data_IF_346341161448
#
_entry.id   IF_346341161448
#
_cell.length_a   1.000
_cell.length_b   1.000
_cell.length_c   1.000
_cell.angle_alpha   90.00
_cell.angle_beta   90.00
_cell.angle_gamma   90.00
#
_symmetry.space_group_name_H-M   'P 1'
#
loop_
_entity.id
_entity.type
_entity.pdbx_description
1 polymer ?
#
# COMPACT_ATOMS: atom_id res chain seq x y z
N UNK A 1 -15.14 -33.33 5.27
CA UNK A 1 -15.08 -31.75 5.17
C UNK A 1 -13.50 -31.22 4.73
N UNK A 2 -12.69 -31.82 3.73
CA UNK A 2 -11.61 -31.35 3.37
C UNK A 2 -11.04 -31.48 2.25
N UNK A 3 -10.12 -30.24 1.36
CA UNK A 3 -9.38 -30.36 0.91
C UNK A 3 -10.28 -29.67 -0.69
N UNK A 4 -11.67 -29.40 -0.86
CA UNK A 4 -11.92 -29.01 -2.20
C UNK A 4 -12.06 -27.31 -1.94
N UNK A 5 -11.77 -26.72 -1.14
CA UNK A 5 -11.89 -25.06 -0.88
C UNK A 5 -10.14 -24.74 -1.20
N UNK A 6 -9.45 -25.35 -1.30
CA UNK A 6 -7.96 -25.20 -1.09
C UNK A 6 -7.23 -24.91 -2.92
N UNK A 7 -8.19 -25.86 -3.36
CA UNK A 7 -8.18 -25.89 -5.27
C UNK A 7 -8.28 -25.04 -5.80
N UNK A 8 -9.28 -23.87 -5.64
CA UNK A 8 -9.93 -22.69 -5.95
C UNK A 8 -8.91 -21.68 -6.33
N UNK A 9 -7.79 -21.58 -5.33
CA UNK A 9 -6.66 -20.77 -5.07
C UNK A 9 -5.62 -20.87 -5.85
N UNK A 10 -5.12 -22.27 -6.41
CA UNK A 10 -3.75 -23.32 -6.80
C UNK A 10 -4.26 -22.59 -8.22
N UNK A 11 -5.30 -22.49 -9.08
CA UNK A 11 -5.29 -23.00 -10.45
C UNK A 11 -5.33 -21.92 -11.11
N UNK A 12 -4.78 -20.91 -11.09
CA UNK A 12 -4.41 -19.61 -11.93
C UNK A 12 -2.74 -19.42 -12.13
N UNK A 13 -2.43 -20.47 -13.08
CA UNK A 13 -0.90 -20.61 -13.36
C UNK A 13 0.03 -20.05 -14.45
N UNK A 14 -0.58 -19.12 -15.02
CA UNK A 14 0.31 -18.70 -16.07
C UNK A 14 0.04 -17.26 -16.67
N UNK A 15 -0.65 -16.00 -15.62
CA UNK A 15 -0.94 -14.60 -16.31
C UNK A 15 0.22 -13.89 -15.30
N UNK A 16 0.19 -14.46 -13.66
CA UNK A 16 0.63 -13.37 -12.49
C UNK A 16 1.87 -13.50 -12.40
N UNK A 17 3.24 -14.38 -13.29
CA UNK A 17 4.40 -14.40 -12.93
C UNK A 17 5.48 -13.92 -14.34
N UNK A 18 4.74 -13.73 -15.81
CA UNK A 18 5.29 -13.32 -16.62
C UNK A 18 5.41 -11.60 -16.50
N UNK A 19 4.74 -10.89 -16.06
CA UNK A 19 4.82 -9.31 -15.39
C UNK A 19 5.46 -8.61 -14.54
N UNK A 20 5.74 -9.47 -13.73
CA UNK A 20 7.00 -9.33 -12.55
C UNK A 20 8.30 -9.10 -13.35
N UNK A 21 8.54 -8.73 -14.95
CA UNK A 21 9.69 -8.32 -15.23
C UNK A 21 9.76 -7.22 -15.62
N UNK A 22 8.68 -6.76 -15.98
CA UNK A 22 8.51 -4.86 -16.69
C UNK A 22 7.64 -4.36 -16.08
N UNK A 23 7.50 -4.47 -14.70
CA UNK A 23 6.48 -3.70 -13.73
C UNK A 23 6.58 -2.27 -14.09
N UNK A 24 8.07 -1.89 -13.80
CA UNK A 24 8.44 -0.45 -13.32
C UNK A 24 8.17 0.54 -14.49
N UNK A 25 8.60 -0.11 -15.82
CA UNK A 25 9.01 0.42 -16.92
C UNK A 25 7.99 0.86 -17.81
N UNK A 26 6.81 -0.49 -17.56
CA UNK A 26 5.42 -0.08 -18.17
C UNK A 26 4.17 0.67 -17.50
N UNK A 27 4.77 1.09 -15.75
CA UNK A 27 3.59 2.18 -15.09
C UNK A 27 4.25 3.45 -15.77
N UNK A 28 3.07 4.09 -16.48
CA UNK A 28 3.04 5.57 -16.96
C UNK A 28 3.18 6.17 -15.75
N UNK A 29 3.99 7.27 -16.10
CA UNK A 29 3.39 8.57 -14.70
C UNK A 29 4.42 8.41 -13.71
N UNK A 30 5.80 7.86 -13.78
CA UNK A 30 6.85 7.42 -13.29
C UNK A 30 7.91 8.74 -13.45
N UNK A 31 8.23 9.23 -12.95
CA UNK A 31 9.84 9.99 -12.96
C UNK A 31 10.82 9.22 -12.76
N UNK A 32 12.21 9.82 -13.33
CA UNK A 32 13.59 8.20 -13.62
C UNK A 32 13.59 8.08 -12.45
N UNK A 33 13.68 8.99 -11.26
CA UNK A 33 14.00 8.83 -9.91
C UNK A 33 13.01 7.62 -9.30
N UNK A 34 11.47 7.99 -9.27
CA UNK A 34 11.04 6.47 -9.26
C UNK A 34 10.96 5.37 -9.21
N UNK A 35 11.45 5.44 -11.23
CA UNK A 35 11.80 4.31 -11.61
C UNK A 35 12.73 3.40 -11.39
N UNK A 36 13.84 4.01 -10.76
CA UNK A 36 15.02 3.36 -10.01
C UNK A 36 14.53 2.89 -8.82
N UNK A 37 13.69 3.57 -7.78
CA UNK A 37 13.33 2.83 -6.59
C UNK A 37 12.13 1.90 -6.82
N UNK A 38 11.80 1.86 -7.64
CA UNK A 38 10.63 0.65 -8.27
C UNK A 38 11.72 -0.46 -8.42
N UNK A 39 12.29 -0.49 -9.44
CA UNK A 39 13.48 -1.29 -9.62
C UNK A 39 14.43 -1.66 -8.47
N UNK A 40 14.19 -0.98 -7.78
CA UNK A 40 15.45 -1.48 -6.16
C UNK A 40 14.17 -2.39 -5.26
N UNK A 41 12.96 -1.96 -5.29
CA UNK A 41 11.64 -2.54 -4.21
C UNK A 41 10.80 -3.18 -5.13
N UNK A 42 11.23 -3.86 -6.24
CA UNK A 42 9.93 -4.10 -7.14
C UNK A 42 8.89 -5.33 -5.99
N UNK A 43 9.17 -5.88 -5.11
CA UNK A 43 8.59 -6.48 -4.68
C UNK A 43 7.46 -6.06 -3.33
N UNK A 44 8.02 -4.65 -2.94
CA UNK A 44 7.05 -3.59 -2.57
C UNK A 44 5.83 -3.04 -3.32
N UNK A 45 6.15 -3.28 -4.60
CA UNK A 45 4.89 -2.29 -5.41
C UNK A 45 3.71 -3.37 -5.19
N UNK A 46 3.15 -4.45 -4.98
CA UNK A 46 1.66 -4.70 -4.93
C UNK A 46 1.37 -4.29 -3.72
N UNK A 47 2.15 -4.06 -2.32
CA UNK A 47 1.80 -3.13 -0.83
C UNK A 47 1.62 -1.87 -1.53
N UNK A 48 2.36 -1.12 -2.52
CA UNK A 48 2.62 0.29 -2.77
C UNK A 48 1.12 0.45 -3.22
N UNK A 49 0.90 -0.14 -4.09
CA UNK A 49 -0.53 -0.58 -4.93
C UNK A 49 -1.72 -0.30 -4.46
N UNK A 50 -1.87 -1.44 -3.64
CA UNK A 50 -2.76 -1.47 -2.78
C UNK A 50 -2.95 -0.70 -1.23
N UNK A 51 -1.68 -0.08 -1.12
CA UNK A 51 -2.24 1.37 -0.37
C UNK A 51 -2.53 2.26 -0.55
N UNK A 52 -2.34 2.59 -1.70
CA UNK A 52 -3.07 3.51 -2.62
C UNK A 52 -4.64 3.59 -3.04
N UNK A 53 -4.81 2.59 -3.68
CA UNK A 53 -6.27 2.27 -3.30
C UNK A 53 -7.01 2.50 -2.22
N UNK A 54 -6.87 1.99 -1.26
CA UNK A 54 -7.09 2.35 -0.01
C UNK A 54 -7.23 3.50 0.41
N UNK A 55 -6.20 4.46 0.15
CA UNK A 55 -6.41 5.65 0.26
C UNK A 55 -6.91 6.26 -0.40
N UNK A 56 -7.52 6.12 -1.73
CA UNK A 56 -8.74 6.54 -2.90
C UNK A 56 -9.43 6.06 -2.03
N UNK A 57 -10.15 4.82 -2.09
CA UNK A 57 -11.34 4.49 -1.34
C UNK A 57 -11.75 5.61 0.01
N UNK A 58 -10.99 5.64 1.09
CA UNK A 58 -11.04 6.06 1.94
C UNK A 58 -11.02 7.50 1.81
N UNK A 59 -10.48 8.64 0.95
CA UNK A 59 -10.53 9.65 0.25
C UNK A 59 -12.17 9.71 -0.16
N UNK A 60 -12.91 9.49 -1.06
CA UNK A 60 -13.82 8.53 -1.35
C UNK A 60 -15.07 8.98 -0.64
N UNK A 61 -14.46 7.92 0.63
CA UNK A 61 -15.65 8.08 1.53
C UNK A 61 -15.88 9.15 2.17
N UNK A 62 -14.47 9.84 2.86
CA UNK A 62 -14.61 11.32 3.74
C UNK A 62 -15.71 12.50 2.73
N UNK A 63 -15.07 12.10 1.43
CA UNK A 63 -15.98 13.21 0.32
C UNK A 63 -17.19 12.76 -0.44
N UNK A 64 -17.76 11.73 0.02
CA UNK A 64 -18.84 11.30 -0.58
C UNK A 64 -20.03 12.20 -0.08
N UNK A 65 -20.08 13.03 0.67
CA UNK A 65 -21.32 14.31 0.81
C UNK A 65 -20.65 15.52 0.49
N UNK A 66 -20.01 15.88 -0.43
CA UNK A 66 -19.02 17.10 -0.70
C UNK A 66 -19.26 17.58 -2.22
N UNK A 67 -19.34 18.41 -2.71
CA UNK A 67 -19.20 18.68 -4.31
C UNK A 67 -18.14 18.16 -4.66
N UNK A 68 -16.68 18.23 -4.22
CA UNK A 68 -16.02 17.74 -5.09
C UNK A 68 -15.81 15.39 -4.05
N UNK A 69 -15.75 14.48 -4.80
CA UNK A 69 -15.82 13.36 -4.43
C UNK A 69 -14.71 12.57 -4.47
N UNK A 70 -13.68 13.09 -4.32
CA UNK A 70 -12.25 12.31 -4.12
C UNK A 70 -12.67 11.48 -5.66
N UNK A 71 -12.95 12.16 -6.59
CA UNK A 71 -13.03 11.44 -8.16
C UNK A 71 -11.02 11.80 -8.56
N UNK A 72 -10.37 11.00 -8.58
CA UNK A 72 -8.45 10.74 -9.07
C UNK A 72 -9.52 10.59 -10.37
N UNK A 73 -8.12 10.72 -11.71
CA UNK A 73 -8.04 10.66 -12.88
C UNK A 73 -8.15 8.77 -13.14
N UNK A 74 -9.35 9.14 -14.27
CA UNK A 74 -9.43 7.87 -14.64
C UNK A 74 -8.11 6.24 -14.70
N UNK A 75 -7.10 6.58 -14.88
CA UNK A 75 -5.87 6.13 -14.80
C UNK A 75 -5.94 5.03 -14.47
N UNK A 76 -6.26 3.72 -15.16
CA UNK A 76 -6.42 2.33 -14.05
C UNK A 76 -4.57 2.40 -13.27
N UNK A 77 -3.43 2.98 -13.59
CA UNK A 77 -2.42 3.00 -12.98
C UNK A 77 -2.75 3.82 -11.62
N UNK A 78 -2.21 2.97 -10.40
CA UNK A 78 -2.46 4.08 -8.86
C UNK A 78 -1.39 5.07 -8.84
N UNK A 79 -0.66 5.02 -9.69
CA UNK A 79 0.92 5.98 -10.04
C UNK A 79 0.63 6.48 -10.92
N UNK A 80 1.47 8.10 -10.44
CA UNK A 80 1.63 8.94 -11.28
C UNK A 80 0.83 9.93 -10.78
N UNK A 81 0.54 11.51 -11.07
CA UNK A 81 -0.20 12.84 -10.44
C UNK A 81 -1.60 12.39 -10.27
N UNK A 82 -1.87 12.82 -9.06
CA UNK A 82 -3.50 11.69 -8.10
C UNK A 82 -4.26 12.86 -9.07
N UNK A 83 -3.70 14.35 -8.90
CA UNK A 83 -4.36 15.13 -9.56
C UNK A 83 -3.54 16.49 -10.26
N UNK A 84 -4.18 17.53 -11.31
CA UNK A 84 -3.04 18.13 -11.83
C UNK A 84 -3.02 19.44 -11.18
N UNK A 85 -4.02 19.70 -10.57
CA UNK A 85 -4.46 21.14 -9.87
C UNK A 85 -3.76 20.95 -8.81
N UNK A 86 -3.09 22.23 -7.78
CA UNK A 86 -2.84 22.43 -6.26
C UNK A 86 -4.04 22.99 -5.86
N UNK A 87 -4.62 22.34 -4.96
CA UNK A 87 -5.89 22.72 -3.75
C UNK A 87 -5.77 22.06 -2.50
N UNK A 88 -6.34 22.48 -2.25
CA UNK A 88 -6.87 21.64 -0.61
C UNK A 88 -7.17 19.94 -0.65
N UNK A 89 -8.16 20.13 -2.17
CA UNK A 89 -8.48 18.45 -2.17
C UNK A 89 -7.43 17.86 -2.47
N UNK A 90 -6.90 18.32 -3.42
CA UNK A 90 -5.20 17.55 -3.98
C UNK A 90 -4.22 17.34 -2.40
N UNK A 91 -4.06 18.57 -1.36
CA UNK A 91 -2.98 17.98 -0.63
C UNK A 91 -3.48 17.21 0.59
N UNK A 92 -4.92 17.01 0.83
CA UNK A 92 -5.68 16.05 1.32
C UNK A 92 -5.54 14.57 0.42
N UNK A 93 -5.90 14.19 -0.79
CA UNK A 93 -5.37 13.03 -1.26
C UNK A 93 -4.37 12.67 -1.22
N UNK A 94 -3.06 13.53 -1.74
CA UNK A 94 -1.44 13.13 -1.54
C UNK A 94 -1.90 12.74 0.19
N UNK A 95 -1.92 13.07 1.22
CA UNK A 95 -2.02 13.33 2.55
C UNK A 95 -2.46 11.72 2.47
N UNK A 96 -3.83 11.30 2.38
CA UNK A 96 -4.28 10.51 2.80
C UNK A 96 -3.85 8.97 1.76
N UNK A 97 -3.43 9.18 0.65
CA UNK A 97 -2.88 8.26 -0.25
C UNK A 97 -1.63 7.45 0.22
N UNK A 98 -0.50 8.85 0.91
CA UNK A 98 1.18 8.59 1.69
C UNK A 98 0.50 7.42 2.87
N UNK A 99 -0.55 7.83 3.77
CA UNK A 99 -0.60 6.85 4.99
C UNK A 99 -1.05 5.62 4.55
N UNK A 100 -2.26 5.61 3.62
CA UNK A 100 -2.64 4.10 2.79
C UNK A 100 -0.86 3.60 2.47
N UNK A 101 -0.40 4.11 2.02
CA UNK A 101 1.07 3.09 1.28
C UNK A 101 1.95 2.99 2.49
N UNK A 102 2.28 3.55 3.29
CA UNK A 102 2.86 3.43 4.25
C UNK A 102 1.97 2.22 5.88
N UNK A 103 1.17 2.58 5.42
CA UNK A 103 0.23 1.24 6.35
C UNK A 103 0.09 0.05 5.56
N UNK A 104 0.05 -0.02 4.33
CA UNK A 104 0.04 -1.49 3.28
C UNK A 104 1.32 -1.86 3.57
N UNK A 105 2.54 -0.99 3.25
CA UNK A 105 3.60 -1.46 3.75
C UNK A 105 4.39 -1.91 5.14
N UNK A 106 3.85 -1.40 6.20
CA UNK A 106 4.33 -2.06 7.42
C UNK A 106 3.11 -3.34 7.52
N UNK A 107 2.16 -3.67 7.33
CA UNK A 107 1.01 -4.34 7.19
C UNK A 107 1.76 -5.99 6.47
N UNK A 108 2.58 -4.94 5.41
CA UNK A 108 3.44 -6.67 4.65
C UNK A 108 4.30 -6.84 4.77
N UNK A 109 4.85 -6.23 6.03
CA UNK A 109 6.34 -6.76 6.62
C UNK A 109 5.89 -6.77 8.15
N UNK A 110 5.14 -6.84 8.76
CA UNK A 110 4.06 -8.34 9.43
C UNK A 110 3.68 -9.01 9.05
N UNK A 111 2.97 -9.25 8.02
CA UNK A 111 2.49 -10.56 7.26
C UNK A 111 3.61 -11.57 6.94
N UNK A 112 5.38 -10.95 6.97
CA UNK A 112 6.03 -11.83 6.44
C UNK A 112 5.92 -11.88 4.92
N UNK A 113 4.98 -10.77 4.12
CA UNK A 113 5.35 -10.85 2.78
C UNK A 113 6.38 -10.19 2.01
N UNK A 114 7.32 -9.37 2.36
CA UNK A 114 8.13 -9.08 1.81
C UNK A 114 9.77 -8.95 3.14
N UNK A 115 10.48 -9.44 2.18
CA UNK A 115 11.80 -10.38 2.92
C UNK A 115 12.96 -9.38 3.72
N UNK A 116 12.61 -8.05 3.16
CA UNK A 116 13.26 -6.58 3.46
C UNK A 116 13.33 -6.22 5.09
N UNK A 117 11.97 -6.73 5.68
CA UNK A 117 11.74 -5.66 6.17
C UNK A 117 10.69 -7.23 7.41
N UNK A 118 10.59 -7.11 8.74
CA UNK A 118 9.54 -7.93 9.69
C UNK A 118 8.98 -7.12 10.45
N UNK A 119 7.95 -7.31 11.84
CA UNK A 119 7.43 -6.82 12.59
C UNK A 119 8.06 -5.68 12.98
N UNK A 120 7.34 -4.52 13.58
CA UNK A 120 7.57 -3.65 14.34
C UNK A 120 8.69 -3.86 15.65
N UNK A 121 9.38 -2.99 15.55
CA UNK A 121 10.50 -3.04 16.66
C UNK A 121 9.76 -1.92 18.16
N UNK A 122 8.71 -1.39 18.23
CA UNK A 122 8.40 -0.65 18.70
C UNK A 122 8.10 -1.23 20.13
N UNK A 123 8.84 -0.52 21.18
CA UNK A 123 9.06 -0.88 22.42
C UNK A 123 7.39 -0.56 23.31
N UNK A 124 7.47 -1.54 24.73
CA UNK A 124 6.33 -1.03 25.14
C UNK A 124 5.51 -0.07 25.41
N UNK A 125 4.70 0.55 24.78
CA UNK A 125 4.13 1.76 25.35
C UNK A 125 3.96 2.01 26.80
N UNK A 126 4.63 3.51 27.19
CA UNK A 126 4.80 3.98 29.00
C UNK A 126 2.80 4.13 29.06
N UNK A 127 2.28 4.61 28.67
CA UNK A 127 0.66 4.08 28.86
C UNK A 127 -0.20 3.08 28.98
N UNK A 128 0.47 2.08 28.52
CA UNK A 128 0.07 0.59 28.64
C UNK A 128 0.01 -0.20 30.19
N UNK A 129 -1.28 -0.10 30.57
CA UNK A 129 -1.07 -0.47 32.14
C UNK A 129 -0.52 -1.90 32.21
N UNK A 130 0.21 -1.88 33.65
CA UNK A 130 1.37 -2.93 34.06
C UNK A 130 1.26 -4.24 34.27
N UNK A 131 -0.35 -4.68 34.11
CA UNK A 131 -1.23 -5.80 33.87
C UNK A 131 -1.02 -6.35 32.89
N UNK A 132 -0.89 -5.93 31.85
CA UNK A 132 -1.10 -6.04 30.21
C UNK A 132 0.53 -6.34 30.18
N UNK A 133 0.54 -7.40 29.52
CA UNK A 133 1.39 -7.97 27.97
C UNK A 133 1.72 -7.71 26.82
N UNK A 134 3.33 -6.45 26.85
CA UNK A 134 3.08 -5.70 25.30
C UNK A 134 3.56 -7.49 24.87
N UNK A 135 3.65 -7.78 23.12
CA UNK A 135 3.86 -8.86 22.39
C UNK A 135 2.99 -8.81 21.54
N UNK A 136 3.33 -9.88 20.88
CA UNK A 136 2.83 -10.44 19.23
C UNK A 136 3.50 -9.46 18.04
N UNK A 137 3.04 -9.41 16.89
CA UNK A 137 3.66 -8.97 15.62
C UNK A 137 2.84 -7.51 15.46
N UNK A 138 3.33 -6.49 15.44
CA UNK A 138 3.11 -5.23 15.28
C UNK A 138 2.79 -4.54 14.06
N UNK A 139 2.24 -3.58 13.04
CA UNK A 139 2.44 -3.59 11.40
C UNK A 139 3.78 -2.08 12.00
N UNK A 140 4.76 -2.75 11.16
CA UNK A 140 6.54 -2.00 11.26
C UNK A 140 5.89 -0.74 10.31
N UNK A 141 5.06 0.79 11.18
CA UNK A 141 5.12 1.77 10.41
C UNK A 141 6.58 2.63 10.01
N UNK A 142 7.38 2.63 10.67
CA UNK A 142 8.70 2.98 11.02
C UNK A 142 9.30 2.32 9.38
N UNK A 143 9.23 1.07 9.00
CA UNK A 143 9.93 0.83 7.56
C UNK A 143 8.76 1.40 6.66
N UNK A 144 7.62 0.95 6.84
CA UNK A 144 6.45 1.45 5.32
C UNK A 144 6.92 2.97 5.42
N UNK A 145 7.10 3.80 6.05
CA UNK A 145 7.12 5.52 6.10
C UNK A 145 8.66 5.99 5.12
N UNK A 146 9.46 4.91 5.33
CA UNK A 146 10.41 4.64 4.41
C UNK A 146 10.70 4.23 2.69
#
# INVERSE_FOLDING_TARGET
>A
MGLLEFEEWTNQPNLFFSEKYRLCSKIYGLTPGQRRICRKHKDHMPAVGRGVRQGITECQYQFRDRRWNCTVTEDETVFGPLTLIASRETAFTYAITAAGVSLAVGRACRDGRLASCGCSRAGRPRTLHKDWVWGGCGDNLEYGYK
#
